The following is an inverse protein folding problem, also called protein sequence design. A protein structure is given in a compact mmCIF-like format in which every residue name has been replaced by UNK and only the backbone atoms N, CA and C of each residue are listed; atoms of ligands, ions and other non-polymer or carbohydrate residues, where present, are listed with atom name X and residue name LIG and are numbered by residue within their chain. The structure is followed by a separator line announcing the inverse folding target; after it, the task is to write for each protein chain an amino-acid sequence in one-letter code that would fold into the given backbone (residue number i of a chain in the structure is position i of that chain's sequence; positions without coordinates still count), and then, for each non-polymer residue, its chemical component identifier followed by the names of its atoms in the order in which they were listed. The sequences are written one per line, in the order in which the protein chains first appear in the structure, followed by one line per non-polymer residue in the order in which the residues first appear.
data_IF_512648269282
#
_entry.id   IF_512648269282
#
_cell.length_a   1.000
_cell.length_b   1.000
_cell.length_c   1.000
_cell.angle_alpha   90.00
_cell.angle_beta   90.00
_cell.angle_gamma   90.00
#
_symmetry.space_group_name_H-M   'P 1'
#
loop_
_entity.id
_entity.type
_entity.pdbx_description
1 polymer ?
#
# COMPACT_ATOMS: atom_id res chain seq x y z
N UNK A 1 15.59 -14.60 -1.42
CA UNK A 1 14.56 -14.87 -1.59
C UNK A 1 13.92 -13.50 -0.36
N UNK A 2 12.86 -12.98 -1.11
CA UNK A 2 12.18 -11.65 -0.29
C UNK A 2 11.34 -12.35 1.05
N UNK A 3 11.61 -11.68 2.24
CA UNK A 3 10.67 -12.36 3.48
C UNK A 3 9.50 -11.82 3.55
N UNK A 4 8.23 -12.21 3.81
CA UNK A 4 7.02 -11.72 3.73
C UNK A 4 6.83 -10.57 4.53
N UNK A 5 6.96 -10.15 5.14
CA UNK A 5 7.18 -8.66 6.15
C UNK A 5 7.96 -7.97 4.95
N UNK A 6 8.92 -8.06 4.00
CA UNK A 6 9.29 -7.40 3.00
C UNK A 6 8.26 -7.11 2.08
N UNK A 7 7.74 -8.71 1.70
CA UNK A 7 6.24 -8.64 0.60
C UNK A 7 5.38 -7.52 1.00
N UNK A 8 4.96 -7.26 2.30
CA UNK A 8 3.73 -7.05 3.08
C UNK A 8 4.60 -5.63 2.68
N UNK A 9 5.40 -5.35 3.06
CA UNK A 9 6.04 -3.68 2.90
C UNK A 9 5.49 -2.77 1.50
N UNK A 10 6.14 -4.16 0.99
CA UNK A 10 5.99 -3.73 -0.50
C UNK A 10 4.13 -3.49 -1.07
N UNK A 11 3.76 -3.84 -1.18
CA UNK A 11 2.04 -4.09 -1.09
C UNK A 11 1.63 -3.00 -0.68
N UNK A 12 2.08 -2.29 0.89
CA UNK A 12 1.52 -1.15 0.75
C UNK A 12 2.50 0.03 0.10
N UNK A 13 3.47 -0.42 0.13
CA UNK A 13 4.52 0.67 -0.68
C UNK A 13 3.72 1.09 -2.22
N UNK A 14 3.19 -0.01 -2.51
CA UNK A 14 2.84 0.09 -4.15
C UNK A 14 1.25 0.77 -4.28
N UNK A 15 0.39 0.07 -2.87
CA UNK A 15 -1.02 1.07 -2.33
C UNK A 15 -0.91 2.37 -2.56
N UNK A 16 0.34 3.05 -1.95
CA UNK A 16 0.66 4.27 -1.39
C UNK A 16 1.52 5.00 -3.46
N UNK A 17 1.61 4.46 -4.15
CA UNK A 17 2.36 4.96 -5.24
C UNK A 17 0.69 5.12 -5.98
N UNK A 18 -0.12 4.15 -5.60
CA UNK A 18 -1.39 4.45 -6.96
C UNK A 18 -1.90 5.49 -6.67
N UNK A 19 -1.83 6.05 -5.03
CA UNK A 19 -2.43 7.34 -4.26
C UNK A 19 -1.69 8.64 -5.12
N UNK A 20 -0.18 8.41 -5.11
CA UNK A 20 0.24 9.37 -5.79
C UNK A 20 0.17 9.43 -7.30
N UNK A 21 0.43 8.47 -7.87
CA UNK A 21 -0.22 8.08 -9.74
C UNK A 21 -1.62 8.92 -9.98
N UNK A 22 -2.82 8.32 -8.71
CA UNK A 22 -3.98 9.12 -8.90
C UNK A 22 -4.05 10.93 -8.68
N UNK A 23 -3.42 11.19 -7.54
CA UNK A 23 -3.67 12.72 -7.09
C UNK A 23 -2.18 13.67 -8.23
N UNK A 24 -1.37 13.09 -8.68
CA UNK A 24 -0.53 13.72 -9.69
C UNK A 24 -1.01 14.45 -11.00
N UNK A 25 -1.37 15.87 -10.97
CA UNK A 25 -2.14 16.62 -11.94
C UNK A 25 -0.88 16.42 -13.36
N UNK A 26 0.17 16.57 -12.89
CA UNK A 26 1.44 16.41 -14.09
C UNK A 26 1.30 15.21 -14.83
N UNK A 27 0.45 14.19 -14.54
CA UNK A 27 0.30 12.83 -15.36
C UNK A 27 -0.64 13.05 -16.37
N UNK A 28 -1.21 12.15 -17.64
CA UNK A 28 -1.89 12.38 -18.17
C UNK A 28 -3.20 11.51 -17.72
N UNK A 29 -4.14 11.92 -17.88
CA UNK A 29 -5.58 11.81 -17.37
C UNK A 29 -5.61 10.29 -17.48
N UNK A 30 -5.53 9.39 -18.18
CA UNK A 30 -5.62 8.36 -18.68
C UNK A 30 -4.68 7.10 -17.28
N UNK A 31 -3.63 8.03 -16.92
CA UNK A 31 -2.40 7.19 -16.04
C UNK A 31 -3.70 7.55 -14.55
N UNK A 32 -3.67 8.66 -14.36
CA UNK A 32 -4.52 8.72 -13.03
C UNK A 32 -6.10 8.30 -12.74
N UNK A 33 -6.64 7.92 -13.75
CA UNK A 33 -7.70 7.54 -13.86
C UNK A 33 -7.34 5.92 -13.59
N UNK A 34 -6.66 5.18 -14.62
CA UNK A 34 -6.04 3.93 -14.55
C UNK A 34 -5.52 3.74 -12.86
N UNK A 35 -4.82 4.41 -12.44
CA UNK A 35 -4.51 4.26 -10.93
C UNK A 35 -5.47 4.19 -9.87
N UNK A 36 -6.55 4.83 -10.00
CA UNK A 36 -7.97 5.24 -9.07
C UNK A 36 -8.79 3.54 -9.72
N UNK A 37 -8.45 3.26 -10.58
CA UNK A 37 -9.37 1.66 -10.96
C UNK A 37 -8.53 0.74 -10.42
N UNK A 38 -7.41 0.94 -10.29
CA UNK A 38 -6.34 -0.66 -9.45
C UNK A 38 -6.82 -0.60 -8.12
N UNK A 39 -6.78 0.71 -7.46
CA UNK A 39 -7.11 1.29 -6.45
C UNK A 39 -8.11 0.34 -6.01
N UNK A 40 -9.28 0.57 -6.27
CA UNK A 40 -10.46 0.02 -6.08
C UNK A 40 -10.36 -1.75 -5.58
N UNK A 41 -9.92 -2.11 -6.32
CA UNK A 41 -9.02 -3.64 -6.25
C UNK A 41 -7.79 -3.96 -5.27
N UNK A 42 -7.58 -3.28 -4.98
CA UNK A 42 -6.06 -3.51 -4.46
C UNK A 42 -5.72 -3.34 -3.08
N UNK A 43 -5.04 -4.66 -2.23
CA UNK A 43 -5.61 -4.37 -0.69
C UNK A 43 -5.03 -3.16 -0.29
N UNK A 44 -5.83 -2.71 0.71
CA UNK A 44 -5.15 -1.53 1.37
C UNK A 44 -4.40 -2.09 2.57
N UNK A 45 -3.58 -1.05 3.05
CA UNK A 45 -2.83 -1.29 4.14
C UNK A 45 -3.28 -2.23 5.35
N UNK A 46 -4.56 -1.95 5.71
CA UNK A 46 -5.38 -2.82 7.20
C UNK A 46 -5.38 -3.93 6.59
N UNK A 47 -6.05 -3.90 5.39
CA UNK A 47 -6.26 -5.16 5.09
C UNK A 47 -4.41 -6.12 4.81
N UNK A 48 -3.61 -5.82 4.54
CA UNK A 48 -2.22 -6.34 4.62
C UNK A 48 -1.78 -6.46 5.50
N UNK A 49 -2.11 -5.79 6.40
CA UNK A 49 -1.13 -5.73 8.10
C UNK A 49 -2.24 -6.86 8.41
N UNK A 50 -3.65 -6.86 8.18
CA UNK A 50 -4.15 -7.67 9.37
C UNK A 50 -3.95 -9.42 8.25
N UNK A 51 -3.37 -9.68 7.30
CA UNK A 51 -3.53 -11.22 6.23
C UNK A 51 -1.93 -11.31 6.72
N UNK A 52 -0.91 -10.39 7.27
CA UNK A 52 0.04 -10.37 7.27
C UNK A 52 0.21 -11.42 9.01
N UNK A 53 -0.75 -10.68 10.04
CA UNK A 53 -0.93 -10.84 11.39
C UNK A 53 -1.51 -12.24 11.33
N UNK A 54 -2.82 -12.96 10.39
CA UNK A 54 -3.49 -14.30 10.39
C UNK A 54 -2.64 -15.50 10.50
N UNK A 55 -1.44 -14.99 8.88
CA UNK A 55 -0.42 -15.91 9.01
C UNK A 55 0.39 -16.82 9.96
N UNK A 56 0.32 -15.66 11.08
CA UNK A 56 1.11 -15.83 12.54
C UNK A 56 0.42 -16.79 13.11
N UNK A 57 -0.67 -16.89 13.36
CA UNK A 57 -1.46 -17.78 14.53
C UNK A 57 -1.70 -19.23 13.56
N UNK A 58 -1.29 -19.17 12.75
CA UNK A 58 -1.23 -20.79 12.28
C UNK A 58 0.35 -21.55 12.36
N UNK A 59 1.03 -21.59 13.31
CA UNK A 59 2.00 -22.26 13.60
C UNK A 59 3.49 -22.06 12.67
N UNK A 60 3.44 -20.56 12.60
CA UNK A 60 4.43 -19.81 11.79
C UNK A 60 4.82 -18.22 13.02
N UNK A 61 6.18 -18.17 12.88
CA UNK A 61 6.91 -16.77 13.65
C UNK A 61 6.17 -15.76 13.23
N UNK A 62 5.34 -14.87 14.24
CA UNK A 62 4.48 -13.58 13.56
C UNK A 62 5.83 -12.26 13.06
N UNK A 63 5.48 -12.03 12.17
CA UNK A 63 5.46 -10.29 11.33
C UNK A 63 4.89 -9.55 11.99
N UNK A 64 5.50 -8.99 13.23
CA UNK A 64 5.00 -7.55 13.34
C UNK A 64 6.14 -6.96 12.72
N UNK A 65 5.11 -6.25 11.93
CA UNK A 65 5.74 -5.00 11.03
C UNK A 65 5.77 -3.90 12.21
N UNK A 66 7.28 -4.48 12.76
CA UNK A 66 7.68 -3.33 13.19
C UNK A 66 8.04 -2.23 13.10
N UNK A 67 8.82 -1.42 13.85
CA UNK A 67 9.34 -0.48 13.07
C UNK A 67 10.45 -0.76 12.17
N UNK A 68 11.06 -0.73 11.04
CA UNK A 68 11.66 -1.24 9.53
C UNK A 68 13.21 -1.38 10.87
N UNK A 69 13.74 -2.74 10.10
CA UNK A 69 14.83 -2.86 11.44
C UNK A 69 16.15 -1.68 11.46
N UNK A 70 15.87 -0.96 10.95
CA UNK A 70 16.84 0.80 11.15
C UNK A 70 16.34 1.34 11.78
N UNK A 71 14.75 1.49 12.52
CA UNK A 71 14.31 2.35 12.82
C UNK A 71 13.39 3.52 11.95
N UNK A 72 13.43 3.15 10.68
CA UNK A 72 12.87 4.19 9.71
C UNK A 72 11.84 3.78 9.64
N UNK A 73 10.88 4.59 10.18
CA UNK A 73 8.89 4.62 9.71
C UNK A 73 9.61 4.62 8.29
N UNK A 74 8.62 3.20 7.93
CA UNK A 74 9.06 2.66 6.80
C UNK A 74 7.51 3.11 5.68
N UNK A 75 6.81 3.50 6.07
CA UNK A 75 5.57 4.56 6.05
C UNK A 75 5.70 5.81 5.13
N UNK A 76 7.10 6.18 5.23
CA UNK A 76 7.73 8.07 4.85
C UNK A 76 7.95 7.28 3.47
N UNK A 77 7.98 6.77 3.13
CA UNK A 77 8.52 5.59 1.84
C UNK A 77 7.33 6.28 1.08
N UNK A 78 6.00 6.42 1.44
CA UNK A 78 4.62 6.88 0.63
C UNK A 78 4.32 8.46 0.93
N UNK A 79 5.05 9.51 -0.24
CA UNK A 79 4.52 10.71 0.34
C UNK A 79 3.15 10.74 0.43
N UNK A 80 2.13 10.48 -0.24
CA UNK A 80 0.72 10.97 -0.27
C UNK A 80 -0.01 10.19 0.82
N UNK A 81 0.88 8.97 1.28
CA UNK A 81 -0.17 8.36 2.77
C UNK A 81 -0.08 6.79 1.85
N UNK A 82 -0.36 5.68 2.52
CA UNK A 82 -0.63 4.36 2.28
C UNK A 82 -1.78 4.74 1.77
N UNK A 83 -2.33 3.56 0.65
CA UNK A 83 -3.97 3.29 0.18
C UNK A 83 -4.12 2.49 1.64
N UNK A 84 -5.38 3.64 2.33
CA UNK A 84 -6.38 3.17 3.21
C UNK A 84 -7.89 2.60 2.96
N UNK A 85 -8.26 2.95 1.92
CA UNK A 85 -9.50 3.36 1.84
C UNK A 85 -9.81 3.14 0.52
N UNK A 86 -9.86 1.42 -0.49
CA UNK A 86 -9.95 1.26 -1.39
C UNK A 86 -10.95 2.20 -2.53
N UNK A 87 -11.70 2.49 -2.29
CA UNK A 87 -13.14 2.72 -2.68
C UNK A 87 -13.07 4.73 -2.66
N UNK A 88 -12.14 5.99 -1.86
CA UNK A 88 -11.95 7.05 -1.73
C UNK A 88 -11.58 8.18 -2.56
N UNK A 89 -10.52 7.21 -3.48
CA UNK A 89 -9.96 7.91 -4.49
C UNK A 89 -10.66 8.59 -5.07
N UNK A 90 -10.92 9.79 -5.22
CA UNK A 90 -11.82 10.71 -6.08
C UNK A 90 -11.30 10.87 -7.77
N UNK A 91 -12.34 10.62 -8.63
CA UNK A 91 -12.58 10.11 -9.87
C UNK A 91 -11.93 11.40 -10.72
N UNK A 92 -10.70 11.14 -11.59
CA UNK A 92 -9.90 12.60 -12.21
C UNK A 92 -10.61 12.52 -13.18
N UNK A 93 -11.34 14.16 -13.65
CA UNK A 93 -11.79 14.47 -15.04
C UNK A 93 -10.81 15.55 -15.90
N UNK A 94 -10.36 15.89 -15.50
CA UNK A 94 -9.17 17.26 -15.79
C UNK A 94 -7.64 16.87 -15.39
#
# INVERSE_FOLDING_TARGET
MTLPDERARALVWAGGFLVELARNASLPLRVRQRAVLIARHFPTAGEVMLAATVTESGTGVGLVLGPAEDGRDWMADCPQGPLTMSTRLEWPEE
#
